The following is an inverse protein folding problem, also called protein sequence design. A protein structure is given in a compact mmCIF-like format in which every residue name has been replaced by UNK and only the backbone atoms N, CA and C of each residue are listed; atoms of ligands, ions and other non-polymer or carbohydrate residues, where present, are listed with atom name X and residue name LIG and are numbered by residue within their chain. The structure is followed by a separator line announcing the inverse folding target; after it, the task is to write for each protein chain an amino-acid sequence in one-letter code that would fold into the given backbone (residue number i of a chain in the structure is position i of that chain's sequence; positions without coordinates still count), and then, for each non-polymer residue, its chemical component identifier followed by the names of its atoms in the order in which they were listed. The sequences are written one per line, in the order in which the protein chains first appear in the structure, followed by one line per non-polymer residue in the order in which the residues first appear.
data_IF_821974177854
#
_entry.id   IF_821974177854
#
_cell.length_a   1.000
_cell.length_b   1.000
_cell.length_c   1.000
_cell.angle_alpha   90.00
_cell.angle_beta   90.00
_cell.angle_gamma   90.00
#
_symmetry.space_group_name_H-M   'P 1'
#
loop_
_entity.id
_entity.type
_entity.pdbx_description
1 polymer ?
#
# COMPACT_ATOMS: atom_id res chain seq x y z
N UNK A 1 1.21 -26.28 7.84
CA UNK A 1 1.03 -24.57 7.49
C UNK A 1 -0.36 -24.05 7.89
N UNK A 2 0.11 -22.83 7.94
CA UNK A 2 -1.31 -22.16 8.16
C UNK A 2 -2.50 -22.15 6.74
N UNK A 3 -3.55 -22.90 6.96
CA UNK A 3 -4.21 -22.51 5.54
C UNK A 3 -4.28 -21.40 4.60
N UNK A 4 -4.59 -20.18 4.79
CA UNK A 4 -4.07 -19.25 4.64
C UNK A 4 -2.95 -19.19 3.52
N UNK A 5 -1.95 -19.63 3.91
CA UNK A 5 -0.49 -19.49 2.92
C UNK A 5 -0.58 -20.33 2.41
N UNK A 6 -0.70 -21.75 2.71
CA UNK A 6 -0.95 -23.03 1.62
C UNK A 6 -1.41 -22.65 0.99
N UNK A 7 -2.90 -21.83 0.63
CA UNK A 7 -3.56 -21.04 -0.36
C UNK A 7 -2.85 -20.24 -1.46
N UNK A 8 -2.26 -19.00 -0.44
CA UNK A 8 -1.31 -18.46 -0.99
C UNK A 8 -0.05 -18.74 -1.91
N UNK A 9 0.96 -19.94 -1.73
CA UNK A 9 1.56 -20.95 -2.05
C UNK A 9 1.40 -21.30 -3.89
N UNK A 10 -0.19 -21.69 -3.16
CA UNK A 10 -0.63 -22.90 -4.20
C UNK A 10 -0.97 -21.56 -5.61
N UNK A 11 -1.32 -20.39 -5.38
CA UNK A 11 -2.00 -19.29 -6.39
C UNK A 11 -1.05 -18.33 -6.77
N UNK A 12 -0.05 -18.08 -6.19
CA UNK A 12 0.94 -16.99 -6.39
C UNK A 12 2.43 -17.46 -7.05
N UNK A 13 3.50 -17.01 -7.15
CA UNK A 13 4.57 -17.31 -7.52
C UNK A 13 4.57 -18.64 -8.36
N UNK A 14 3.75 -17.89 -9.58
CA UNK A 14 3.87 -18.66 -10.49
C UNK A 14 4.92 -19.71 -11.55
N UNK A 15 6.09 -18.38 -11.67
CA UNK A 15 7.55 -18.84 -11.89
C UNK A 15 8.27 -20.17 -10.98
N UNK A 16 7.32 -20.09 -9.82
CA UNK A 16 8.12 -21.02 -8.88
C UNK A 16 9.45 -20.91 -8.11
N UNK A 17 9.78 -19.72 -7.78
CA UNK A 17 11.11 -18.98 -7.78
C UNK A 17 11.03 -19.12 -6.46
N UNK A 18 12.16 -20.31 -5.91
CA UNK A 18 12.60 -20.32 -4.69
C UNK A 18 13.67 -19.74 -4.19
N UNK A 19 14.18 -18.97 -4.72
CA UNK A 19 15.27 -18.30 -3.79
C UNK A 19 15.40 -17.91 -2.59
N UNK A 20 16.06 -16.30 -2.78
CA UNK A 20 16.28 -15.22 -1.65
C UNK A 20 15.43 -14.09 -2.04
N UNK A 21 14.99 -12.84 -1.59
CA UNK A 21 14.37 -11.60 -1.30
C UNK A 21 15.19 -11.07 -2.61
N UNK A 22 16.11 -10.90 -2.56
CA UNK A 22 17.08 -9.84 -3.38
C UNK A 22 16.56 -10.69 -4.96
N UNK A 23 16.57 -11.91 -5.20
CA UNK A 23 16.62 -12.60 -6.35
C UNK A 23 15.00 -12.35 -7.03
N UNK A 24 14.11 -12.29 -5.38
CA UNK A 24 13.01 -12.40 -5.95
C UNK A 24 12.29 -10.88 -6.91
N UNK A 25 13.33 -9.90 -6.31
CA UNK A 25 13.09 -8.49 -6.23
C UNK A 25 13.51 -8.05 -7.78
N UNK A 26 14.65 -8.92 -8.32
CA UNK A 26 15.31 -8.80 -10.07
C UNK A 26 14.20 -8.40 -10.53
N UNK A 27 14.37 -7.29 -11.50
CA UNK A 27 13.11 -7.41 -12.82
C UNK A 27 11.70 -6.89 -12.18
N UNK A 28 11.48 -7.21 -10.58
CA UNK A 28 10.03 -6.84 -10.03
C UNK A 28 9.24 -5.12 -10.61
N UNK A 29 8.45 -4.98 -10.92
CA UNK A 29 7.95 -3.66 -10.76
C UNK A 29 7.37 -3.04 -9.69
N UNK A 30 6.91 -3.90 -8.81
CA UNK A 30 6.80 -3.35 -7.55
C UNK A 30 7.44 -3.99 -6.77
N UNK A 31 7.57 -3.59 -5.43
CA UNK A 31 8.22 -4.36 -4.25
C UNK A 31 7.00 -3.60 -2.83
N UNK A 32 6.61 -4.76 -2.20
CA UNK A 32 6.02 -4.23 -1.17
C UNK A 32 6.23 -5.35 0.14
N UNK A 33 6.87 -4.26 1.07
CA UNK A 33 7.06 -4.88 2.20
C UNK A 33 6.71 -4.60 3.49
N UNK A 34 6.06 -6.12 4.22
CA UNK A 34 4.97 -5.51 5.46
C UNK A 34 5.69 -6.77 6.41
N UNK A 35 7.31 -6.90 6.63
CA UNK A 35 7.72 -7.64 7.25
C UNK A 35 9.02 -7.00 8.63
N UNK A 36 9.73 -7.13 8.33
CA UNK A 36 11.56 -6.71 9.14
C UNK A 36 11.93 -5.34 8.39
N UNK A 37 12.94 -5.17 9.25
CA UNK A 37 13.59 -4.17 8.88
C UNK A 37 15.17 -4.68 7.86
N UNK A 38 15.23 -3.70 7.31
CA UNK A 38 16.98 -4.18 6.28
C UNK A 38 16.88 -5.29 5.75
N UNK A 39 16.04 -5.00 4.89
CA UNK A 39 16.08 -7.17 4.13
C UNK A 39 16.52 -6.55 2.62
N UNK A 40 16.45 -5.21 2.23
CA UNK A 40 16.72 -4.64 0.72
C UNK A 40 17.89 -3.92 1.32
N UNK A 41 18.95 -3.94 0.18
CA UNK A 41 20.00 -2.78 0.22
C UNK A 41 19.30 -1.84 -0.89
N UNK A 42 20.24 -0.53 -1.66
CA UNK A 42 19.91 0.32 -2.66
C UNK A 42 20.40 -0.53 -3.89
N UNK A 43 21.56 -1.57 -3.96
CA UNK A 43 21.55 -1.99 -5.15
C UNK A 43 20.64 -2.90 -5.34
N UNK A 44 19.51 -3.78 -4.32
CA UNK A 44 18.70 -4.74 -4.84
C UNK A 44 17.29 -3.81 -5.03
N UNK A 45 17.14 -2.27 -4.82
CA UNK A 45 16.48 -1.87 -5.66
C UNK A 45 16.67 -1.32 -6.91
N UNK A 46 18.14 -1.18 -7.33
CA UNK A 46 18.84 -0.87 -8.29
C UNK A 46 18.63 -2.24 -9.68
N UNK A 47 18.57 -3.38 -9.23
CA UNK A 47 18.20 -4.08 -9.74
C UNK A 47 17.08 -5.11 -10.26
N UNK A 48 15.91 -4.28 -9.75
CA UNK A 48 14.46 -3.75 -9.87
C UNK A 48 14.13 -3.45 -11.64
N UNK A 49 12.50 -3.69 -12.24
CA UNK A 49 12.19 -2.92 -13.33
C UNK A 49 12.49 -1.51 -13.44
N UNK A 50 13.17 -1.01 -14.03
CA UNK A 50 12.78 0.52 -14.36
C UNK A 50 11.44 0.92 -14.17
N UNK A 51 11.49 2.27 -13.83
CA UNK A 51 10.63 3.13 -12.69
C UNK A 51 9.81 2.30 -11.96
N UNK A 52 10.48 1.33 -11.05
CA UNK A 52 10.01 0.64 -10.17
C UNK A 52 8.84 1.85 -8.96
N UNK A 53 8.30 1.00 -8.49
CA UNK A 53 7.45 1.23 -6.73
C UNK A 53 8.31 0.51 -5.78
N UNK A 54 8.10 1.12 -4.88
CA UNK A 54 9.08 0.25 -3.75
C UNK A 54 8.22 0.95 -2.33
N UNK A 55 7.39 0.05 -1.92
CA UNK A 55 6.66 0.18 -0.55
C UNK A 55 7.38 -0.65 0.45
N UNK A 56 7.73 0.48 1.52
CA UNK A 56 8.76 -0.18 2.69
C UNK A 56 7.92 0.23 4.00
N UNK A 57 6.98 -0.95 3.92
CA UNK A 57 5.80 -0.52 5.17
C UNK A 57 6.20 -0.94 6.70
N UNK A 58 7.13 -1.79 6.82
CA UNK A 58 7.84 -2.08 8.55
C UNK A 58 7.90 -0.62 8.63
N UNK A 59 8.17 -0.92 10.40
CA UNK A 59 7.82 0.12 11.38
C UNK A 59 8.70 -0.17 12.37
N UNK A 60 9.90 0.68 13.19
CA UNK A 60 10.07 1.84 12.39
C UNK A 60 10.96 2.23 11.79
N UNK A 61 11.96 0.79 11.46
CA UNK A 61 12.89 1.00 10.30
C UNK A 61 12.18 0.34 9.08
N UNK A 62 12.25 0.30 7.82
CA UNK A 62 11.81 -0.37 6.76
C UNK A 62 12.15 -0.82 6.73
N UNK A 63 12.28 -2.19 5.53
CA UNK A 63 12.57 -3.22 4.69
C UNK A 63 13.90 -2.34 3.98
N UNK A 64 13.94 -1.43 3.68
CA UNK A 64 14.63 -0.44 2.79
C UNK A 64 15.37 0.87 3.17
N UNK A 65 16.65 1.27 3.50
CA UNK A 65 17.11 2.67 3.37
C UNK A 65 16.07 3.39 2.74
N UNK A 66 14.84 4.28 3.06
CA UNK A 66 14.19 5.45 1.97
C UNK A 66 14.86 6.10 1.14
N UNK A 67 16.22 6.75 1.09
CA UNK A 67 17.64 7.57 0.83
C UNK A 67 17.48 6.53 -0.75
N UNK A 68 18.26 5.36 0.28
CA UNK A 68 18.89 4.39 -1.00
C UNK A 68 17.85 3.93 -2.27
N UNK A 69 16.86 3.28 -1.94
CA UNK A 69 15.63 3.58 -2.84
C UNK A 69 15.09 4.27 -3.33
N UNK A 70 15.62 5.78 -3.15
CA UNK A 70 14.94 6.88 -4.07
C UNK A 70 15.81 7.23 -5.23
N UNK A 71 16.82 6.44 -4.93
CA UNK A 71 17.96 6.80 -5.83
C UNK A 71 17.60 5.70 -7.47
N UNK A 72 17.39 5.17 -7.29
CA UNK A 72 17.04 3.62 -8.23
C UNK A 72 14.90 3.81 -8.55
N UNK A 73 14.69 3.81 -7.47
CA UNK A 73 13.17 3.55 -7.65
C UNK A 73 11.88 4.93 -7.99
N UNK A 74 11.46 4.90 -8.81
CA UNK A 74 10.54 5.46 -9.19
C UNK A 74 9.80 6.93 -7.96
N UNK A 75 9.03 5.04 -7.08
CA UNK A 75 8.53 5.81 -6.44
C UNK A 75 8.68 4.90 -4.88
N UNK A 76 8.63 5.94 -3.74
CA UNK A 76 8.91 5.33 -2.43
C UNK A 76 8.03 5.88 -1.57
N UNK A 77 7.58 4.49 -0.72
CA UNK A 77 6.15 4.98 0.27
C UNK A 77 6.22 4.32 1.45
N UNK A 78 6.34 4.34 2.64
CA UNK A 78 6.79 3.97 3.55
C UNK A 78 5.43 4.52 5.16
N UNK A 79 5.75 3.71 6.31
CA UNK A 79 5.12 4.06 7.46
C UNK A 79 5.13 5.05 7.93
N UNK A 80 6.67 5.49 7.43
CA UNK A 80 7.14 7.14 8.83
C UNK A 80 6.74 8.47 8.18
N UNK A 81 5.85 8.91 9.26
CA UNK A 81 5.40 10.57 8.83
C UNK A 81 6.81 11.60 8.48
N UNK A 82 7.96 10.86 8.48
CA UNK A 82 9.25 12.06 8.03
C UNK A 82 9.01 12.22 6.94
N UNK A 83 8.36 10.95 6.00
CA UNK A 83 8.85 10.77 4.13
C UNK A 83 7.70 11.15 3.71
N UNK A 84 7.78 11.55 2.11
CA UNK A 84 6.93 11.69 1.62
C UNK A 84 5.91 10.13 1.10
N UNK A 85 4.51 10.32 0.56
CA UNK A 85 3.99 8.84 0.46
C UNK A 85 4.10 8.07 2.11
N UNK A 86 3.57 8.77 2.75
CA UNK A 86 3.21 7.87 4.17
C UNK A 86 1.91 7.52 4.16
N UNK A 87 1.57 5.74 4.43
CA UNK A 87 0.35 4.83 4.27
C UNK A 87 0.60 4.51 5.78
N UNK A 88 -0.73 5.24 5.75
CA UNK A 88 -1.20 5.17 7.21
C UNK A 88 -2.65 4.73 7.66
N UNK A 89 -2.93 3.57 8.14
CA UNK A 89 -4.18 3.36 8.87
C UNK A 89 -5.60 4.41 8.52
N UNK A 90 -5.24 5.69 9.07
CA UNK A 90 -5.48 6.58 9.70
C UNK A 90 -6.75 6.69 8.39
N UNK A 91 -5.80 7.07 7.29
CA UNK A 91 -6.79 7.08 5.68
C UNK A 91 -7.78 6.25 5.81
N UNK A 92 -7.83 5.19 6.19
CA UNK A 92 -8.95 4.03 6.03
C UNK A 92 -10.16 4.60 7.15
N UNK A 93 -9.71 3.97 8.30
CA UNK A 93 -10.76 3.38 9.55
C UNK A 93 -12.12 4.56 10.19
N UNK A 94 -11.75 5.62 9.92
CA UNK A 94 -12.58 6.40 10.56
C UNK A 94 -13.38 6.58 9.15
N UNK A 95 -13.42 6.57 7.70
CA UNK A 95 -13.89 6.43 7.01
C UNK A 95 -14.76 5.60 7.00
N UNK A 96 -14.35 4.61 6.83
CA UNK A 96 -14.78 3.02 6.59
C UNK A 96 -15.74 2.65 7.82
N UNK A 97 -15.47 2.84 9.03
CA UNK A 97 -16.69 2.79 9.84
C UNK A 97 -17.14 3.68 9.97
N UNK A 98 -17.56 4.78 9.51
CA UNK A 98 -18.96 5.71 9.63
C UNK A 98 -19.29 5.40 8.32
N UNK A 99 -18.61 4.99 7.08
CA UNK A 99 -19.61 4.41 5.45
C UNK A 99 -20.65 3.22 6.48
N UNK A 100 -19.84 2.44 7.07
CA UNK A 100 -20.35 0.78 7.40
C UNK A 100 -21.63 1.31 8.87
N UNK A 101 -21.44 2.41 9.35
CA UNK A 101 -22.83 2.74 10.24
C UNK A 101 -23.59 3.36 9.61
N UNK A 102 -23.76 4.35 8.67
CA UNK A 102 -23.99 4.68 8.20
C UNK A 102 -25.33 3.97 7.16
N UNK A 103 -24.92 2.81 6.55
CA UNK A 103 -24.89 1.71 5.68
C UNK A 103 -26.17 1.14 6.51
N UNK A 104 -25.52 1.04 7.95
CA UNK A 104 -26.09 -0.10 8.97
C UNK A 104 -25.65 -1.07 8.34
N UNK A 105 -24.14 -1.43 7.80
CA UNK A 105 -23.87 -2.88 7.37
C UNK A 105 -23.01 -3.91 8.27
N UNK A 106 -23.76 -5.23 8.20
CA UNK A 106 -23.12 -6.35 9.16
C UNK A 106 -21.74 -6.61 9.02
N UNK A 107 -21.04 -6.79 7.92
CA UNK A 107 -20.38 -6.94 7.34
C UNK A 107 -19.27 -6.07 6.45
N UNK A 108 -17.83 -6.41 6.25
CA UNK A 108 -17.09 -5.53 5.63
C UNK A 108 -16.99 -6.43 4.50
N UNK A 109 -17.45 -5.63 3.70
CA UNK A 109 -16.90 -6.67 1.99
C UNK A 109 -15.62 -6.43 1.61
N UNK A 110 -15.20 -6.98 0.16
CA UNK A 110 -14.02 -6.98 -0.68
C UNK A 110 -14.48 -5.92 -1.32
N UNK A 111 -15.68 -5.51 -1.37
CA UNK A 111 -15.63 -4.70 -2.45
C UNK A 111 -15.91 -2.89 -1.80
N UNK A 112 -16.86 -3.02 -0.34
CA UNK A 112 -16.43 -1.93 0.60
C UNK A 112 -14.78 -1.70 0.10
N UNK A 113 -14.43 -2.87 0.81
CA UNK A 113 -12.70 -2.57 0.86
C UNK A 113 -11.77 -1.68 -0.69
N UNK A 114 -12.26 -2.38 -1.84
CA UNK A 114 -11.98 -1.61 -3.27
C UNK A 114 -12.35 -0.40 -3.15
N UNK A 115 -13.62 0.23 -2.75
CA UNK A 115 -14.44 1.20 -2.60
C UNK A 115 -13.64 2.28 -2.00
N UNK A 116 -13.18 1.53 -0.14
CA UNK A 116 -12.65 2.65 0.14
C UNK A 116 -11.41 2.74 -0.44
N UNK A 117 -10.15 2.37 -0.96
CA UNK A 117 -9.18 2.74 -1.21
C UNK A 117 -9.30 3.40 -2.76
N UNK A 118 -10.41 3.33 -3.26
CA UNK A 118 -10.32 4.21 -4.39
C UNK A 118 -10.67 5.31 -4.00
N UNK A 119 -11.87 5.65 -2.97
CA UNK A 119 -11.77 6.99 -2.75
C UNK A 119 -10.68 7.75 -1.70
N UNK A 120 -10.00 6.71 -1.09
CA UNK A 120 -8.57 7.23 -0.68
C UNK A 120 -7.37 7.97 -1.62
N UNK A 121 -7.52 7.05 -2.97
CA UNK A 121 -6.78 7.43 -4.11
C UNK A 121 -7.06 8.91 -4.89
N UNK A 122 -8.31 9.17 -5.02
CA UNK A 122 -9.17 10.05 -5.30
C UNK A 122 -9.04 11.67 -5.13
N UNK A 123 -8.96 11.05 -3.76
CA UNK A 123 -8.91 12.15 -2.80
C UNK A 123 -7.48 13.57 -3.55
N UNK A 124 -6.23 12.86 -3.64
CA UNK A 124 -5.19 13.45 -4.45
C UNK A 124 -5.32 14.24 -5.23
N UNK A 125 -6.57 14.28 -6.55
CA UNK A 125 -6.54 14.75 -7.55
C UNK A 125 -5.61 14.42 -8.42
N UNK A 126 -5.68 14.33 -10.36
CA UNK A 126 -5.33 14.37 -11.29
C UNK A 126 -4.09 15.38 -11.05
N UNK A 127 -4.35 16.62 -10.53
CA UNK A 127 -3.48 17.72 -11.13
C UNK A 127 -2.89 17.58 -9.65
N UNK A 128 -2.43 17.15 -8.65
CA UNK A 128 -1.43 16.65 -7.28
C UNK A 128 -0.74 15.53 -8.06
N UNK A 129 -0.79 14.55 -8.27
CA UNK A 129 -0.71 13.20 -8.33
C UNK A 129 1.07 13.39 -8.95
N UNK A 130 1.72 12.92 -8.19
CA UNK A 130 3.69 12.88 -8.50
C UNK A 130 3.86 12.15 -7.76
N UNK A 131 5.14 11.45 -8.21
CA UNK A 131 6.22 10.37 -7.33
C UNK A 131 6.44 10.80 -6.05
N UNK A 132 6.11 11.91 -5.47
CA UNK A 132 6.18 12.07 -3.66
C UNK A 132 4.62 12.27 -3.34
N UNK A 133 3.64 12.27 -3.90
CA UNK A 133 2.29 12.45 -3.57
C UNK A 133 1.34 11.48 -4.71
N UNK A 134 1.07 9.87 -3.83
CA UNK A 134 0.32 9.25 -4.05
C UNK A 134 -0.41 8.43 -3.54
N UNK A 135 -0.82 9.38 -2.15
CA UNK A 135 -1.25 9.04 -1.19
C UNK A 135 -1.75 10.26 -0.42
N UNK A 136 -2.79 10.94 0.10
CA UNK A 136 -3.38 12.00 0.81
C UNK A 136 -2.68 12.39 2.08
N UNK A 137 -2.46 13.64 2.55
CA UNK A 137 -2.07 13.56 3.72
C UNK A 137 -3.08 13.06 5.02
N UNK A 138 -2.58 12.56 5.95
CA UNK A 138 -3.52 12.09 7.10
C UNK A 138 -4.09 13.04 7.86
N UNK A 139 -4.09 14.34 7.60
CA UNK A 139 -4.97 15.51 8.06
C UNK A 139 -5.85 15.93 6.94
N UNK A 140 -6.06 15.57 5.65
CA UNK A 140 -6.70 16.05 4.68
C UNK A 140 -8.13 15.66 5.13
N UNK A 141 -9.04 16.50 5.64
CA UNK A 141 -10.45 16.70 6.01
C UNK A 141 -10.98 16.25 4.95
N UNK A 142 -10.86 16.17 3.94
CA UNK A 142 -11.76 15.75 3.00
C UNK A 142 -11.84 13.76 2.70
N UNK A 143 -10.56 12.58 3.16
CA UNK A 143 -10.23 11.64 3.06
C UNK A 143 -11.75 11.09 4.07
N UNK A 144 -11.55 11.06 4.99
CA UNK A 144 -12.93 10.15 5.90
C UNK A 144 -14.19 10.69 5.27
N UNK A 145 -15.12 11.76 4.62
CA UNK A 145 -16.07 11.89 4.31
C UNK A 145 -16.03 11.22 2.87
N UNK A 146 -15.12 10.88 1.98
CA UNK A 146 -15.22 10.33 0.87
C UNK A 146 -14.96 9.07 1.21
N UNK A 147 -14.47 8.70 1.85
CA UNK A 147 -14.40 7.11 1.90
C UNK A 147 -15.51 6.99 2.63
N UNK A 148 -16.39 7.21 4.07
CA UNK A 148 -17.29 6.79 4.21
C UNK A 148 -18.48 7.01 2.86
N UNK A 149 -18.55 8.24 2.42
CA UNK A 149 -19.43 8.21 1.31
C UNK A 149 -19.42 6.73 0.34
N UNK A 150 -18.02 6.30 0.13
CA UNK A 150 -17.97 5.27 -1.18
C UNK A 150 -18.02 4.13 -0.29
N UNK A 151 -17.63 3.38 0.82
CA UNK A 151 -17.90 2.68 1.93
C UNK A 151 -19.56 2.05 1.61
N UNK A 152 -20.34 3.28 1.55
CA UNK A 152 -21.67 3.36 2.04
C UNK A 152 -22.60 2.63 0.66
N UNK A 153 -21.96 4.00 0.09
CA UNK A 153 -22.38 3.30 -1.81
C UNK A 153 -22.52 1.79 -2.51
N UNK A 154 -21.21 0.73 -1.82
CA UNK A 154 -20.88 0.03 -1.94
C UNK A 154 -21.49 -1.17 -0.87
N UNK A 155 -22.05 -0.39 0.04
CA UNK A 155 -22.91 -1.83 1.22
C UNK A 155 -24.10 -2.08 0.23
N UNK A 156 -24.42 -1.52 -0.66
CA UNK A 156 -25.47 -2.32 -1.64
C UNK A 156 -27.25 -1.86 -0.54
N UNK A 157 -26.97 -0.52 0.09
CA UNK A 157 -28.73 -0.43 1.14
C UNK A 157 -28.45 1.12 0.79
#
# INVERSE_FOLDING_TARGET
MNPSWQWLAEHTNKDGYAGDLPGAVRGADVFIGVSAPNLLTGDDVAAMAKDSIVFALANPDPEVDPREARKHAAIVATGRSDQPNQINNVLAFPGVFRGMLDAHAEEFTEEMALAAARAIADVVGSEKINPTVIVPSVFDPRVAPAVAAAVRAASGR
#
